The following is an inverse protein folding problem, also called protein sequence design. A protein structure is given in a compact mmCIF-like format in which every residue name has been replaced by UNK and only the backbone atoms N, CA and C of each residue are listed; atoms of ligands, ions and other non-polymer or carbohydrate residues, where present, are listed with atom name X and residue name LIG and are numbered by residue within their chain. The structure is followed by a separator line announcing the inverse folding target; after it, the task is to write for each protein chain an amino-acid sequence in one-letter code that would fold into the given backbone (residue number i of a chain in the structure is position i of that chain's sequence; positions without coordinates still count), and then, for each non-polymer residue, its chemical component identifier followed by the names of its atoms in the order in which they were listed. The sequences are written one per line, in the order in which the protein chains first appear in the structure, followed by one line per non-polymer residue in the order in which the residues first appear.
data_IF_359790420954
#
_entry.id   IF_359790420954
#
_cell.length_a   1.000
_cell.length_b   1.000
_cell.length_c   1.000
_cell.angle_alpha   90.00
_cell.angle_beta   90.00
_cell.angle_gamma   90.00
#
_symmetry.space_group_name_H-M   'P 1'
#
loop_
_entity.id
_entity.type
_entity.pdbx_description
1 polymer ?
#
# COMPACT_ATOMS: atom_id res chain seq x y z
N UNK A 1 35.11 5.71 46.26
CA UNK A 1 35.15 5.70 45.08
C UNK A 1 34.77 4.71 44.51
N UNK A 2 34.15 4.79 43.45
CA UNK A 2 34.35 3.37 42.54
C UNK A 2 35.04 2.27 42.06
N UNK A 3 35.41 1.39 42.59
CA UNK A 3 36.78 0.55 42.18
C UNK A 3 36.81 0.20 40.79
N UNK A 4 35.46 0.42 39.68
CA UNK A 4 35.59 0.16 38.20
C UNK A 4 35.91 1.31 37.64
N UNK A 5 35.56 2.41 37.91
CA UNK A 5 35.45 3.70 37.59
C UNK A 5 35.89 4.88 37.71
N UNK A 6 36.35 4.69 38.73
CA UNK A 6 37.15 5.92 39.87
C UNK A 6 36.31 7.53 40.43
N UNK A 7 35.02 6.85 39.64
CA UNK A 7 34.46 8.30 40.08
C UNK A 7 33.92 8.24 41.76
N UNK A 8 33.73 8.96 42.04
CA UNK A 8 33.32 9.71 43.23
C UNK A 8 31.41 9.15 43.10
N UNK A 9 31.11 8.71 44.26
CA UNK A 9 29.84 8.69 44.78
C UNK A 9 29.05 9.56 45.29
N UNK A 10 27.63 9.81 44.63
CA UNK A 10 26.66 10.98 44.73
C UNK A 10 26.59 11.37 46.09
N UNK A 11 26.50 9.55 46.72
CA UNK A 11 25.97 10.72 48.20
C UNK A 11 27.12 9.67 49.27
N UNK A 12 27.22 10.56 50.53
CA UNK A 12 28.32 10.30 51.48
C UNK A 12 28.45 9.07 52.14
N UNK A 13 27.15 7.89 51.93
CA UNK A 13 26.42 7.05 53.05
C UNK A 13 26.23 5.28 52.43
N UNK A 14 27.06 5.57 51.07
CA UNK A 14 26.82 3.99 50.56
C UNK A 14 28.48 3.75 50.75
N UNK A 15 28.36 2.34 51.77
CA UNK A 15 29.59 1.33 51.63
C UNK A 15 30.12 0.31 50.85
N UNK A 16 29.70 0.70 49.58
CA UNK A 16 29.49 0.16 48.59
C UNK A 16 30.61 0.34 47.20
N UNK A 17 31.64 -0.97 46.76
CA UNK A 17 32.46 -0.53 45.88
C UNK A 17 32.24 -0.31 44.70
N UNK A 18 30.65 -0.48 44.12
CA UNK A 18 30.87 -0.16 42.84
C UNK A 18 29.33 0.87 42.61
N UNK A 19 30.00 1.86 41.54
CA UNK A 19 28.42 2.85 41.47
C UNK A 19 27.31 1.96 40.29
N UNK A 20 26.36 2.70 40.57
CA UNK A 20 25.14 2.61 39.98
C UNK A 20 25.10 2.20 38.43
N UNK A 21 25.90 3.09 38.14
CA UNK A 21 26.12 3.05 36.55
C UNK A 21 26.80 1.34 36.39
N UNK A 22 28.15 1.19 37.10
CA UNK A 22 28.87 0.21 37.06
C UNK A 22 27.82 -1.60 37.16
N UNK A 23 26.74 -0.85 37.98
CA UNK A 23 26.05 -2.25 38.55
C UNK A 23 25.05 -2.77 37.45
N UNK A 24 24.96 -1.50 36.89
CA UNK A 24 23.49 -1.73 35.35
C UNK A 24 24.07 -2.46 34.47
N UNK A 25 25.60 -2.46 33.72
CA UNK A 25 26.13 -3.04 33.09
C UNK A 25 26.85 -4.17 33.21
N UNK A 26 26.58 -4.76 34.17
CA UNK A 26 26.71 -6.63 34.59
C UNK A 26 25.39 -7.28 34.69
N UNK A 27 24.60 -6.46 33.93
CA UNK A 27 23.29 -7.81 33.84
C UNK A 27 23.46 -8.60 32.71
N UNK A 28 23.44 -9.81 33.09
CA UNK A 28 23.51 -10.89 31.87
C UNK A 28 22.73 -10.30 30.46
N UNK A 29 22.94 -10.10 29.09
CA UNK A 29 22.77 -10.00 27.87
C UNK A 29 21.42 -11.42 27.77
N UNK A 30 19.96 -11.65 28.03
CA UNK A 30 19.09 -12.10 27.87
C UNK A 30 19.40 -12.45 26.21
N UNK A 31 19.63 -13.60 25.73
CA UNK A 31 19.79 -14.05 24.48
C UNK A 31 18.29 -14.82 24.42
N UNK A 32 17.67 -14.27 23.13
CA UNK A 32 16.57 -14.78 22.91
C UNK A 32 16.98 -15.90 21.86
N UNK A 33 16.53 -17.06 21.95
CA UNK A 33 17.04 -18.17 21.03
C UNK A 33 15.46 -18.26 20.32
N UNK A 34 15.29 -17.69 18.78
CA UNK A 34 14.27 -17.99 18.10
C UNK A 34 14.86 -19.10 17.26
N UNK A 35 14.71 -20.14 17.82
CA UNK A 35 14.89 -21.35 16.90
C UNK A 35 13.24 -21.41 15.90
N UNK A 36 13.21 -21.23 14.55
CA UNK A 36 12.73 -21.10 13.22
C UNK A 36 13.10 -22.08 12.28
N UNK A 37 12.51 -23.32 12.26
CA UNK A 37 12.52 -24.36 11.62
C UNK A 37 12.84 -23.89 9.97
N UNK A 38 13.66 -23.69 9.46
CA UNK A 38 13.67 -23.09 7.95
C UNK A 38 13.05 -24.85 6.95
N UNK A 39 11.32 -25.10 7.16
CA UNK A 39 10.62 -25.27 6.00
C UNK A 39 11.30 -24.74 4.86
N UNK A 40 11.77 -25.28 3.51
CA UNK A 40 11.72 -25.72 2.23
C UNK A 40 11.18 -24.72 1.24
N UNK A 41 10.62 -23.83 1.81
CA UNK A 41 9.63 -23.25 0.45
C UNK A 41 10.55 -22.67 -0.70
N UNK A 42 10.22 -24.01 -1.89
CA UNK A 42 10.34 -23.52 -3.05
C UNK A 42 10.10 -22.02 -3.16
N UNK A 43 10.55 -20.91 -3.60
CA UNK A 43 10.06 -19.80 -3.62
C UNK A 43 10.82 -19.78 -5.42
N UNK A 44 9.29 -20.41 -6.23
CA UNK A 44 9.68 -19.89 -7.69
C UNK A 44 8.55 -19.07 -7.68
N UNK A 45 8.93 -17.53 -7.71
CA UNK A 45 7.42 -16.64 -8.48
C UNK A 45 8.81 -15.82 -8.73
N UNK A 46 8.78 -16.21 -10.50
CA UNK A 46 9.25 -14.97 -11.10
C UNK A 46 7.97 -13.53 -11.09
N UNK A 47 8.19 -12.86 -10.00
CA UNK A 47 7.50 -11.26 -9.99
C UNK A 47 8.39 -10.38 -10.71
N UNK A 48 8.31 -10.47 -12.07
CA UNK A 48 8.43 -9.38 -12.70
C UNK A 48 7.89 -8.26 -11.51
N UNK A 49 9.13 -7.69 -11.45
CA UNK A 49 9.25 -6.26 -10.58
C UNK A 49 8.61 -4.58 -11.25
N UNK A 50 7.75 -5.03 -10.98
CA UNK A 50 6.84 -3.82 -11.18
C UNK A 50 6.36 -2.68 -10.04
N UNK A 51 6.56 -1.43 -10.35
CA UNK A 51 6.21 -0.81 -9.25
C UNK A 51 5.06 -0.57 -8.51
N UNK A 52 4.14 -1.50 -8.90
CA UNK A 52 2.84 -1.00 -8.76
C UNK A 52 1.94 -2.23 -8.55
N UNK A 53 2.85 -3.57 -8.12
CA UNK A 53 2.37 -4.76 -7.72
C UNK A 53 1.39 -5.43 -8.15
N UNK A 54 1.41 -5.10 -9.39
CA UNK A 54 -0.10 -5.77 -10.39
C UNK A 54 0.71 -6.73 -11.09
N UNK A 55 -0.52 -7.52 -11.29
CA UNK A 55 0.65 -9.22 -12.50
C UNK A 55 0.98 -8.08 -14.15
N UNK A 56 1.99 -8.84 -14.41
CA UNK A 56 2.12 -8.76 -15.26
C UNK A 56 0.92 -8.23 -16.83
N UNK A 57 0.56 -7.33 -17.41
CA UNK A 57 -0.44 -7.17 -18.59
C UNK A 57 -1.66 -6.39 -17.99
N UNK A 58 -1.73 -5.92 -16.46
CA UNK A 58 -2.76 -5.01 -16.29
C UNK A 58 -2.16 -3.55 -16.44
N UNK A 59 -0.89 -3.16 -16.24
CA UNK A 59 -0.39 -1.74 -16.31
C UNK A 59 -0.97 -1.10 -17.94
N UNK A 60 -1.39 0.29 -17.47
CA UNK A 60 -1.73 0.65 -18.48
C UNK A 60 -0.73 1.84 -18.63
N UNK A 61 -0.13 2.62 -19.79
CA UNK A 61 0.95 3.55 -20.22
C UNK A 61 -0.55 4.75 -20.99
N UNK A 62 -1.62 4.02 -21.02
CA UNK A 62 -2.29 5.25 -21.62
C UNK A 62 -3.79 4.83 -21.53
N UNK A 63 -4.61 5.85 -21.52
CA UNK A 63 -6.07 5.37 -21.42
C UNK A 63 -6.96 5.43 -22.85
N UNK A 64 -6.10 6.52 -24.17
CA UNK A 64 -6.23 6.73 -25.33
C UNK A 64 -5.99 6.07 -26.34
N UNK A 65 -6.41 5.44 -27.15
CA UNK A 65 -6.01 4.57 -28.28
C UNK A 65 -6.34 5.24 -29.59
N UNK A 66 -5.50 5.92 -30.61
CA UNK A 66 -5.81 6.92 -31.61
C UNK A 66 -7.16 8.20 -31.06
N UNK A 67 -6.92 8.41 -30.03
CA UNK A 67 -8.00 9.65 -29.14
C UNK A 67 -9.45 9.08 -28.84
N UNK A 68 -9.64 7.63 -28.71
CA UNK A 68 -10.57 7.04 -27.96
C UNK A 68 -10.05 6.51 -27.12
N UNK A 69 -10.96 5.72 -26.13
CA UNK A 69 -11.14 4.56 -25.49
C UNK A 69 -10.89 3.25 -25.28
N UNK A 70 -9.51 2.90 -25.10
CA UNK A 70 -9.08 1.13 -25.39
C UNK A 70 -10.41 0.73 -24.92
N UNK A 71 -11.11 -0.15 -25.86
CA UNK A 71 -12.15 -1.05 -25.28
C UNK A 71 -11.92 -1.88 -25.29
N UNK A 72 -10.49 -2.37 -25.54
CA UNK A 72 -10.25 -3.87 -24.23
C UNK A 72 -9.65 -3.43 -22.45
N UNK A 73 -9.54 -2.03 -22.35
CA UNK A 73 -9.57 -1.61 -21.01
C UNK A 73 -10.94 -1.90 -20.16
N UNK A 74 -11.86 -1.50 -20.99
CA UNK A 74 -13.07 -1.14 -20.60
C UNK A 74 -14.06 -2.84 -20.32
N UNK A 75 -13.53 -3.47 -21.69
CA UNK A 75 -13.78 -4.69 -21.64
C UNK A 75 -13.05 -5.83 -20.44
N UNK A 76 -12.47 -7.26 -21.15
CA UNK A 76 -11.55 -7.71 -20.86
C UNK A 76 -10.38 -7.75 -19.64
N UNK A 77 -9.87 -6.23 -19.85
CA UNK A 77 -8.50 -5.81 -18.67
C UNK A 77 -9.63 -5.16 -17.49
N UNK A 78 -11.12 -5.01 -17.46
CA UNK A 78 -11.74 -4.67 -16.13
C UNK A 78 -11.97 -5.94 -15.46
N UNK A 79 -12.24 -6.98 -16.67
CA UNK A 79 -13.01 -7.89 -15.92
C UNK A 79 -11.51 -9.01 -14.74
N UNK A 80 -10.56 -8.86 -15.80
CA UNK A 80 -9.35 -9.38 -15.05
C UNK A 80 -8.84 -9.04 -14.03
N UNK A 81 -9.30 -7.52 -13.67
CA UNK A 81 -8.07 -6.75 -12.62
C UNK A 81 -9.62 -6.70 -11.40
N UNK A 82 -11.26 -7.16 -11.73
CA UNK A 82 -12.02 -7.42 -10.87
C UNK A 82 -11.66 -8.68 -10.14
N UNK A 83 -11.35 -9.70 -10.60
CA UNK A 83 -11.28 -11.02 -10.71
C UNK A 83 -9.92 -11.00 -9.31
N UNK A 84 -8.99 -10.32 -9.89
CA UNK A 84 -7.61 -10.09 -9.13
C UNK A 84 -8.06 -9.47 -7.70
N UNK A 85 -8.83 -8.42 -7.80
CA UNK A 85 -9.01 -7.64 -6.79
C UNK A 85 -10.31 -7.82 -5.87
N UNK A 86 -11.27 -9.02 -6.50
CA UNK A 86 -12.06 -9.35 -5.82
C UNK A 86 -11.66 -10.11 -4.27
N UNK A 87 -10.47 -10.59 -4.17
CA UNK A 87 -9.77 -12.05 -3.61
C UNK A 87 -9.80 -10.89 -2.78
N UNK A 88 -9.43 -10.47 -2.43
CA UNK A 88 -8.52 -9.58 -1.50
C UNK A 88 -9.16 -8.27 -0.73
N UNK A 89 -10.17 -8.00 -1.92
CA UNK A 89 -11.00 -6.53 -1.50
C UNK A 89 -12.58 -6.70 -0.66
N UNK A 90 -12.96 -6.06 -0.33
CA UNK A 90 -14.33 -6.26 -0.01
C UNK A 90 -15.47 -4.99 -0.84
N UNK A 91 -16.81 -5.27 -1.42
CA UNK A 91 -16.84 -4.54 -2.36
C UNK A 91 -17.56 -2.78 -2.03
N UNK A 92 -18.19 -3.19 -0.61
CA UNK A 92 -17.77 -1.35 0.41
C UNK A 92 -17.15 -0.69 0.14
N UNK A 93 -15.45 -1.58 0.18
CA UNK A 93 -14.54 -0.15 0.27
C UNK A 93 -13.71 -0.30 -1.39
N UNK A 94 -14.11 -0.76 -2.22
CA UNK A 94 -13.88 -0.25 -3.37
C UNK A 94 -14.40 0.86 -4.03
N UNK A 95 -16.05 0.42 -3.74
CA UNK A 95 -17.24 1.63 -3.95
C UNK A 95 -17.12 2.49 -3.51
N UNK A 96 -16.46 2.73 -2.07
CA UNK A 96 -16.31 4.18 -1.42
C UNK A 96 -15.31 4.91 -2.21
N UNK A 97 -13.95 4.45 -2.19
CA UNK A 97 -12.66 5.08 -3.46
C UNK A 97 -13.47 5.26 -4.25
N UNK A 98 -14.72 4.88 -5.30
CA UNK A 98 -15.27 4.99 -6.71
C UNK A 98 -16.25 6.59 -6.33
N UNK A 99 -16.33 6.45 -5.38
CA UNK A 99 -17.74 7.46 -4.72
C UNK A 99 -17.03 8.71 -4.33
N UNK A 100 -15.60 8.44 -3.53
CA UNK A 100 -14.92 9.83 -3.65
C UNK A 100 -14.74 10.09 -4.90
N UNK A 101 -14.39 9.00 -5.73
CA UNK A 101 -13.54 9.98 -7.37
C UNK A 101 -14.53 10.81 -7.92
N UNK A 102 -15.98 10.19 -8.02
CA UNK A 102 -17.24 10.57 -8.62
C UNK A 102 -17.89 11.58 -7.99
N UNK A 103 -17.34 12.27 -6.66
CA UNK A 103 -17.61 13.64 -5.98
C UNK A 103 -16.69 14.50 -6.31
N UNK A 104 -15.64 14.23 -7.55
CA UNK A 104 -14.61 15.32 -8.22
C UNK A 104 -15.00 15.95 -9.37
N UNK A 105 -15.84 14.90 -9.98
CA UNK A 105 -16.37 15.05 -11.40
C UNK A 105 -16.81 16.70 -11.70
N UNK A 106 -17.33 17.02 -10.91
CA UNK A 106 -18.13 18.45 -11.12
C UNK A 106 -16.59 19.76 -10.38
N UNK A 107 -15.76 19.40 -10.74
CA UNK A 107 -14.76 20.19 -10.10
C UNK A 107 -13.71 20.56 -11.36
N UNK A 108 -13.42 21.54 -11.41
CA UNK A 108 -12.16 22.00 -12.56
C UNK A 108 -11.07 21.10 -12.61
N UNK A 109 -9.99 20.93 -13.59
CA UNK A 109 -9.15 19.38 -13.85
C UNK A 109 -8.45 19.87 -12.91
N UNK A 110 -7.54 21.09 -12.55
CA UNK A 110 -6.82 21.15 -11.95
C UNK A 110 -7.35 20.94 -10.63
N UNK A 111 -8.33 21.21 -10.10
CA UNK A 111 -9.16 20.34 -8.57
C UNK A 111 -9.07 19.26 -8.73
N UNK A 112 -9.55 18.54 -9.78
CA UNK A 112 -9.43 17.25 -9.81
C UNK A 112 -8.21 16.31 -9.31
N UNK A 113 -7.34 16.90 -10.03
CA UNK A 113 -5.87 16.16 -10.08
C UNK A 113 -5.36 16.36 -8.22
N UNK A 114 -5.67 17.64 -7.90
CA UNK A 114 -5.47 17.71 -6.61
C UNK A 114 -5.88 16.60 -5.62
N UNK A 115 -7.02 16.91 -5.98
CA UNK A 115 -8.20 15.85 -5.26
C UNK A 115 -7.57 14.37 -5.21
N UNK A 116 -7.38 14.01 -6.74
CA UNK A 116 -7.04 12.96 -6.84
C UNK A 116 -4.96 12.46 -6.62
N UNK A 117 -4.78 13.76 -6.16
CA UNK A 117 -3.33 13.39 -5.45
C UNK A 117 -2.93 12.92 -4.24
N UNK A 118 -4.16 13.72 -3.65
CA UNK A 118 -4.54 13.24 -2.22
C UNK A 118 -5.22 12.26 -2.03
N UNK A 119 -6.03 11.24 -2.73
CA UNK A 119 -6.89 9.90 -2.63
C UNK A 119 -5.39 8.59 -3.01
N UNK A 120 -4.37 9.59 -3.59
CA UNK A 120 -3.33 8.44 -3.50
C UNK A 120 -2.69 8.95 -2.04
N UNK A 121 -2.81 9.41 -1.46
CA UNK A 121 -2.24 9.79 -0.12
C UNK A 121 -3.03 9.03 0.87
N UNK A 122 -4.11 9.43 0.80
CA UNK A 122 -4.98 8.32 1.49
C UNK A 122 -5.08 7.01 1.18
N UNK A 123 -4.77 6.48 0.20
CA UNK A 123 -4.88 4.85 -0.62
C UNK A 123 -3.52 4.62 0.50
N UNK A 124 -2.33 5.29 0.18
CA UNK A 124 -1.37 4.63 1.10
C UNK A 124 -1.54 4.56 2.37
N UNK A 125 -1.99 5.21 3.03
CA UNK A 125 -2.11 5.09 4.52
C UNK A 125 -3.35 4.09 4.47
N UNK A 126 -4.01 3.91 3.86
CA UNK A 126 -4.92 2.57 4.03
C UNK A 126 -4.24 1.30 3.81
N UNK A 127 -3.25 1.53 3.06
CA UNK A 127 -2.31 0.43 2.83
C UNK A 127 -1.14 -0.19 3.66
N UNK A 128 -1.15 1.25 4.31
CA UNK A 128 -0.06 1.12 5.19
C UNK A 128 -0.04 0.51 6.69
N UNK A 129 -1.89 0.47 7.09
CA UNK A 129 -2.94 0.46 7.75
C UNK A 129 -3.16 -1.07 7.71
N UNK A 130 -3.11 -1.78 6.17
CA UNK A 130 -3.56 -2.94 5.96
C UNK A 130 -4.80 -2.94 5.61
N UNK A 131 -5.23 -2.48 5.08
CA UNK A 131 -7.10 -1.84 4.97
C UNK A 131 -7.54 -2.55 4.02
N UNK A 132 -6.45 -2.47 2.54
CA UNK A 132 -6.13 -2.71 1.22
C UNK A 132 -5.14 -3.36 0.74
N UNK A 133 -5.37 -4.00 -0.37
CA UNK A 133 -4.65 -5.36 -0.79
C UNK A 133 -3.29 -4.36 -1.20
N UNK A 134 -2.34 -5.03 -1.66
CA UNK A 134 -1.32 -4.44 -2.80
C UNK A 134 -1.46 -4.16 -4.18
N UNK A 135 -2.62 -4.93 -4.83
CA UNK A 135 -3.12 -5.10 -5.88
C UNK A 135 -4.12 -4.22 -6.37
N UNK A 136 -4.66 -3.57 -4.94
CA UNK A 136 -5.35 -2.58 -5.24
C UNK A 136 -5.16 -1.01 -5.05
N UNK A 137 -3.72 -1.33 -4.52
CA UNK A 137 -2.54 0.22 -4.50
C UNK A 137 -2.39 -0.03 -5.47
N UNK A 138 -1.84 -0.72 -6.19
CA UNK A 138 -1.44 -0.85 -7.84
C UNK A 138 -2.05 -0.79 -8.88
N UNK A 139 -2.93 -0.78 -8.86
CA UNK A 139 -4.23 -0.61 -9.78
C UNK A 139 -4.57 0.78 -9.28
N UNK A 140 -5.13 1.56 -8.23
CA UNK A 140 -4.83 3.31 -8.11
C UNK A 140 -4.14 3.89 -8.62
N UNK A 141 -2.94 3.68 -8.22
CA UNK A 141 -1.83 4.43 -8.31
C UNK A 141 -1.47 4.53 -10.17
N UNK A 142 -1.34 3.00 -10.65
CA UNK A 142 -0.96 2.86 -12.07
C UNK A 142 -2.01 3.78 -12.87
N UNK A 143 -3.29 3.82 -12.17
CA UNK A 143 -4.40 4.28 -12.70
C UNK A 143 -4.68 5.98 -12.98
N UNK A 144 -4.57 6.40 -11.72
CA UNK A 144 -4.26 7.92 -11.41
C UNK A 144 -3.12 8.70 -11.96
N UNK A 145 -1.74 7.50 -12.00
CA UNK A 145 -0.45 8.28 -12.61
C UNK A 145 -0.60 8.20 -14.37
N UNK A 146 -1.63 8.24 -14.97
CA UNK A 146 -1.99 7.83 -16.70
C UNK A 146 -3.03 8.92 -16.86
N UNK A 147 -3.32 9.81 -15.88
CA UNK A 147 -3.95 10.38 -16.66
C UNK A 147 -3.43 11.64 -16.74
N UNK A 148 -3.80 12.50 -17.63
CA UNK A 148 -3.01 13.47 -18.36
C UNK A 148 -3.92 14.95 -19.39
N UNK A 149 -5.13 14.46 -19.40
CA UNK A 149 -6.21 15.08 -19.91
C UNK A 149 -7.17 15.10 -19.01
N UNK A 150 -8.58 15.87 -18.94
CA UNK A 150 -9.85 15.97 -18.24
C UNK A 150 -11.15 14.70 -19.08
N UNK A 151 -10.16 14.49 -20.52
CA UNK A 151 -10.91 12.77 -21.26
C UNK A 151 -10.60 11.91 -20.27
N UNK A 152 -9.17 12.12 -20.38
CA UNK A 152 -8.49 10.94 -19.59
C UNK A 152 -9.26 10.47 -18.16
N UNK A 153 -9.69 11.84 -17.59
CA UNK A 153 -10.42 11.78 -16.03
C UNK A 153 -11.79 11.16 -16.44
N UNK A 154 -12.10 11.16 -17.60
CA UNK A 154 -13.65 10.21 -18.20
C UNK A 154 -13.52 8.95 -18.19
N UNK A 155 -12.41 8.71 -19.05
CA UNK A 155 -11.84 7.59 -19.29
C UNK A 155 -11.56 6.75 -17.91
N UNK A 156 -10.60 7.05 -17.43
CA UNK A 156 -10.92 6.49 -16.09
C UNK A 156 -11.56 5.85 -15.24
N UNK A 157 -12.70 7.16 -14.83
CA UNK A 157 -14.15 6.94 -14.46
C UNK A 157 -14.95 5.68 -14.90
N UNK A 158 -14.80 5.52 -16.27
CA UNK A 158 -15.34 4.34 -17.04
C UNK A 158 -14.72 3.30 -17.33
N UNK A 159 -13.31 3.17 -16.93
CA UNK A 159 -12.74 1.67 -16.48
C UNK A 159 -12.75 1.02 -15.25
N UNK A 160 -13.12 2.68 -14.15
CA UNK A 160 -13.15 2.17 -12.90
C UNK A 160 -14.76 1.92 -12.72
N UNK A 161 -15.54 2.00 -12.79
CA UNK A 161 -16.96 1.74 -12.89
C UNK A 161 -17.03 0.16 -13.69
N UNK A 162 -16.53 -0.13 -14.80
CA UNK A 162 -16.54 -1.47 -15.55
C UNK A 162 -15.87 -1.96 -14.62
N UNK A 163 -14.52 -2.02 -13.65
CA UNK A 163 -14.33 -3.21 -12.71
C UNK A 163 -15.12 -3.30 -11.67
N UNK A 164 -15.54 -2.16 -11.08
CA UNK A 164 -16.47 -1.97 -9.92
C UNK A 164 -17.97 -3.11 -10.53
N UNK A 165 -18.67 -3.04 -11.80
CA UNK A 165 -19.75 -4.09 -12.03
C UNK A 165 -18.93 -5.42 -11.97
N UNK A 166 -17.95 -5.71 -12.81
CA UNK A 166 -17.29 -6.94 -12.53
C UNK A 166 -16.96 -7.65 -11.50
N UNK A 167 -16.17 -6.72 -10.61
CA UNK A 167 -16.28 -7.09 -9.07
C UNK A 167 -17.62 -7.20 -8.41
N UNK A 168 -18.83 -6.80 -8.44
CA UNK A 168 -20.10 -7.80 -8.30
C UNK A 168 -20.23 -8.70 -8.44
N UNK A 169 -19.93 -8.77 -10.54
CA UNK A 169 -20.17 -10.45 -10.76
C UNK A 169 -19.06 -11.33 -9.87
N UNK A 170 -18.02 -11.31 -9.48
CA UNK A 170 -17.52 -12.29 -8.69
C UNK A 170 -17.24 -12.32 -7.26
N UNK A 171 -18.17 -11.02 -6.69
CA UNK A 171 -18.37 -11.10 -5.01
C UNK A 171 -20.03 -10.40 -5.23
N UNK A 172 -20.46 -11.77 -5.55
CA UNK A 172 -22.46 -11.29 -5.30
C UNK A 172 -22.31 -11.45 -3.94
N UNK A 173 -22.08 -10.81 -3.28
CA UNK A 173 -22.74 -10.71 -1.52
C UNK A 173 -22.76 -9.29 -0.98
#
# INVERSE_FOLDING_TARGET
MCDKCNKMFKTIWENESLCDECKANQQPKKTYNNNQNHGNMRQNNNYSNNSYGLPQGHLISSYSVDGSIDKNLIGEKSKQLAEILSRDLNYTQIRGFYEECQGYMDLSFEDMMVNLALLKAKIAYAKGRGVISESFYGFMNNRIDNIRSEKDVKYFMMHFQAVLSYFKFYKPK
#
